data_IF_899945446425
#
_entry.id   IF_899945446425
#
_cell.length_a   1.000
_cell.length_b   1.000
_cell.length_c   1.000
_cell.angle_alpha   90.00
_cell.angle_beta   90.00
_cell.angle_gamma   90.00
#
_symmetry.space_group_name_H-M   'P 1'
#
loop_
_entity.id
_entity.type
_entity.pdbx_description
1 polymer ?
#
# COMPACT_ATOMS: atom_id res chain seq x y z
N UNK A 1 14.27 3.21 17.31
CA UNK A 1 15.20 2.37 17.73
C UNK A 1 16.19 1.91 17.04
N UNK A 2 17.38 2.11 17.31
CA UNK A 2 18.82 1.90 17.01
C UNK A 2 19.36 0.65 17.23
N UNK A 3 18.95 -0.61 15.72
CA UNK A 3 19.88 -2.07 16.08
C UNK A 3 20.62 -2.40 15.79
N UNK A 4 21.82 -1.99 16.66
CA UNK A 4 23.28 -2.37 16.43
C UNK A 4 23.23 -3.56 17.62
N UNK A 5 23.98 -4.89 16.95
CA UNK A 5 23.35 -6.41 17.71
C UNK A 5 24.12 -6.42 19.10
N UNK A 6 25.53 -5.61 18.68
CA UNK A 6 26.44 -5.78 19.91
C UNK A 6 26.27 -4.72 20.90
N UNK A 7 25.59 -3.85 20.42
CA UNK A 7 24.83 -3.07 21.40
C UNK A 7 23.42 -4.10 22.57
N UNK A 8 23.29 -4.28 21.66
CA UNK A 8 21.67 -4.74 22.71
C UNK A 8 22.09 -5.96 23.32
N UNK A 9 23.43 -7.07 22.66
CA UNK A 9 23.94 -7.95 23.80
C UNK A 9 24.75 -7.61 24.93
N UNK A 10 25.10 -6.50 24.69
CA UNK A 10 25.71 -5.46 26.28
C UNK A 10 24.51 -4.72 27.26
N UNK A 11 23.41 -5.03 26.95
CA UNK A 11 22.37 -3.95 27.22
C UNK A 11 22.57 -2.38 27.29
N UNK A 12 22.55 -2.11 26.18
CA UNK A 12 22.94 -0.89 25.78
C UNK A 12 21.36 -0.78 24.80
N UNK A 13 20.51 -0.24 25.29
CA UNK A 13 19.10 -0.20 24.82
C UNK A 13 17.81 0.64 24.80
N UNK A 14 18.87 1.91 25.36
CA UNK A 14 18.32 3.14 25.31
C UNK A 14 18.95 4.62 25.04
N UNK A 15 18.22 5.39 24.01
CA UNK A 15 19.36 6.58 23.93
C UNK A 15 19.61 7.00 24.81
N UNK A 16 19.49 7.13 26.69
CA UNK A 16 20.17 7.75 27.72
C UNK A 16 20.96 7.24 28.19
N UNK A 17 20.90 5.66 27.23
CA UNK A 17 22.78 5.55 27.65
C UNK A 17 23.64 5.90 26.87
N UNK A 18 23.39 6.41 26.17
CA UNK A 18 24.42 7.35 25.44
C UNK A 18 24.17 8.80 25.04
N UNK A 19 23.95 9.16 26.49
CA UNK A 19 23.69 10.54 26.91
C UNK A 19 24.57 10.84 28.44
N UNK A 20 25.04 11.51 27.98
CA UNK A 20 26.15 12.55 29.43
C UNK A 20 24.91 13.12 30.40
N UNK A 21 24.23 13.11 31.25
CA UNK A 21 23.24 13.63 31.91
C UNK A 21 23.98 14.87 32.78
N UNK A 22 25.40 15.09 32.93
CA UNK A 22 26.05 16.07 33.31
C UNK A 22 26.07 17.08 32.80
N UNK A 23 26.44 17.06 31.07
CA UNK A 23 26.50 18.09 30.27
C UNK A 23 25.09 18.32 29.38
N UNK A 24 24.36 17.58 29.33
CA UNK A 24 23.24 17.53 28.35
C UNK A 24 23.56 17.00 26.93
N UNK A 25 24.35 16.37 26.71
CA UNK A 25 24.94 16.07 25.46
C UNK A 25 24.88 14.68 25.53
N UNK A 26 25.37 14.08 24.45
CA UNK A 26 25.77 12.75 23.84
C UNK A 26 27.07 12.57 23.74
N UNK A 27 27.35 11.27 24.57
CA UNK A 27 28.82 10.72 24.68
C UNK A 27 29.46 11.18 23.68
N UNK A 28 30.85 11.51 23.47
CA UNK A 28 31.55 11.23 22.70
C UNK A 28 32.21 9.92 22.03
N UNK A 29 33.14 9.36 21.33
CA UNK A 29 33.34 8.29 21.09
C UNK A 29 34.02 7.34 22.16
N UNK A 30 34.90 8.31 22.99
CA UNK A 30 36.15 8.10 23.59
C UNK A 30 35.12 7.66 24.76
N UNK A 31 34.18 8.62 25.46
CA UNK A 31 33.38 8.48 26.77
C UNK A 31 32.28 7.21 26.42
N UNK A 32 32.00 7.06 25.74
CA UNK A 32 31.32 5.80 24.99
C UNK A 32 32.33 4.60 25.29
N UNK A 33 33.20 4.40 24.76
CA UNK A 33 34.05 3.24 24.96
C UNK A 33 34.90 2.79 25.83
N UNK A 34 34.60 3.98 27.00
CA UNK A 34 35.15 4.12 28.35
C UNK A 34 34.23 3.25 29.10
N UNK A 35 32.63 4.50 28.75
CA UNK A 35 31.81 3.48 29.58
C UNK A 35 31.33 1.85 28.99
N UNK A 36 31.41 0.99 28.13
CA UNK A 36 31.26 0.30 27.40
C UNK A 36 32.59 -0.18 26.83
N UNK A 37 33.46 -0.58 28.05
CA UNK A 37 34.60 -1.45 26.99
C UNK A 37 34.70 -2.85 26.69
N UNK A 38 33.35 -3.59 27.12
CA UNK A 38 33.53 -4.53 26.08
C UNK A 38 33.01 -4.71 24.57
N UNK A 39 32.92 -4.00 23.91
CA UNK A 39 31.60 -3.34 23.47
C UNK A 39 33.02 -3.23 22.20
N UNK A 40 33.64 -4.22 21.12
CA UNK A 40 34.41 -4.37 20.75
C UNK A 40 34.65 -3.75 19.23
N UNK A 41 33.42 -4.70 18.43
CA UNK A 41 32.89 -4.21 17.56
C UNK A 41 32.51 -2.88 17.13
N UNK A 42 32.53 -2.07 17.87
CA UNK A 42 32.08 -0.55 17.04
C UNK A 42 33.03 0.32 17.19
N UNK A 43 33.37 0.89 15.81
CA UNK A 43 34.04 1.69 15.60
C UNK A 43 33.75 3.27 15.40
N UNK A 44 34.49 3.96 15.27
CA UNK A 44 34.07 5.68 15.22
C UNK A 44 32.27 5.85 14.09
N UNK A 45 32.64 5.33 13.29
CA UNK A 45 31.78 5.49 12.12
C UNK A 45 30.55 5.15 12.49
N UNK A 46 30.49 4.37 12.71
CA UNK A 46 29.00 3.39 13.04
C UNK A 46 28.51 4.12 13.89
N UNK A 47 29.53 4.40 15.19
CA UNK A 47 29.22 4.90 16.89
C UNK A 47 28.51 6.55 16.12
N UNK A 48 29.05 7.22 15.53
CA UNK A 48 28.81 8.82 15.00
C UNK A 48 27.41 8.65 14.10
N UNK A 49 27.49 7.52 12.92
CA UNK A 49 26.23 7.69 12.17
C UNK A 49 24.93 7.13 12.92
N UNK A 50 25.19 6.36 13.92
CA UNK A 50 24.14 5.94 14.98
C UNK A 50 23.45 7.62 15.91
N UNK A 51 24.71 8.15 16.04
CA UNK A 51 24.15 9.87 17.01
C UNK A 51 23.82 10.80 16.00
N UNK A 52 24.42 10.74 14.80
CA UNK A 52 23.29 11.62 13.67
C UNK A 52 22.56 11.43 13.25
N UNK A 53 22.06 9.93 13.23
CA UNK A 53 20.64 9.57 12.88
C UNK A 53 19.55 9.98 14.56
N UNK A 54 20.04 9.89 15.11
CA UNK A 54 19.54 10.25 16.43
C UNK A 54 19.24 11.48 16.88
N UNK A 55 19.88 12.63 16.11
CA UNK A 55 20.16 13.92 16.75
C UNK A 55 19.37 14.15 15.39
N UNK A 56 18.72 13.59 14.02
CA UNK A 56 18.40 14.18 13.32
C UNK A 56 16.58 13.74 13.26
N UNK A 57 16.99 12.99 13.94
CA UNK A 57 15.27 12.33 14.64
C UNK A 57 14.50 13.58 15.99
N UNK A 58 15.99 13.34 16.37
CA UNK A 58 15.32 14.79 17.52
C UNK A 58 15.25 16.27 17.69
N UNK A 59 15.86 16.33 16.73
CA UNK A 59 15.54 17.72 15.91
C UNK A 59 13.91 17.85 15.44
N UNK A 60 13.22 17.44 15.11
CA UNK A 60 11.87 17.48 14.90
C UNK A 60 11.02 16.74 16.42
N UNK A 61 11.56 16.76 17.33
CA UNK A 61 10.99 15.80 18.53
C UNK A 61 11.62 16.56 20.05
N UNK A 62 10.69 17.58 20.81
CA UNK A 62 11.16 18.21 21.41
C UNK A 62 10.80 16.71 22.93
N UNK A 63 11.79 16.40 23.07
CA UNK A 63 12.20 15.09 24.07
C UNK A 63 12.66 15.82 25.90
N UNK A 64 10.90 15.39 26.26
CA UNK A 64 11.39 15.80 27.63
C UNK A 64 11.94 14.42 28.37
N UNK A 65 12.74 14.32 29.01
CA UNK A 65 13.04 12.70 29.61
C UNK A 65 12.21 12.49 30.64
N UNK A 66 11.06 11.74 30.99
CA UNK A 66 10.72 11.73 32.44
C UNK A 66 11.10 10.06 32.84
N UNK A 67 11.48 10.75 34.08
CA UNK A 67 12.63 9.30 34.84
C UNK A 67 11.17 8.51 35.24
N UNK A 68 10.15 8.79 34.85
CA UNK A 68 8.94 8.12 35.33
C UNK A 68 8.78 6.78 34.46
N UNK A 69 9.02 6.50 33.39
CA UNK A 69 9.17 5.35 32.28
C UNK A 69 9.85 4.55 32.71
N UNK A 70 9.60 3.33 33.65
CA UNK A 70 10.01 2.48 33.49
C UNK A 70 9.29 1.42 32.68
N UNK A 71 10.30 1.39 31.71
CA UNK A 71 10.46 0.15 30.55
C UNK A 71 10.00 -1.19 31.57
N UNK A 72 8.62 -1.88 31.11
CA UNK A 72 7.97 -3.11 31.64
C UNK A 72 9.20 -4.16 31.02
N UNK A 73 10.46 -4.45 31.74
CA UNK A 73 11.04 -6.05 31.07
C UNK A 73 9.71 -7.18 30.95
N UNK A 74 9.50 -6.56 29.75
CA UNK A 74 8.39 -7.81 29.12
C UNK A 74 9.05 -8.81 27.92
N UNK A 75 8.87 -9.99 28.58
CA UNK A 75 9.01 -11.28 27.49
C UNK A 75 9.47 -10.89 25.98
N UNK A 76 8.33 -9.14 25.52
CA UNK A 76 8.14 -8.88 24.60
C UNK A 76 9.74 -8.46 23.41
N UNK A 77 11.01 -8.14 24.54
CA UNK A 77 11.93 -7.93 23.79
C UNK A 77 13.24 -9.49 23.83
N UNK A 78 12.91 -10.14 24.79
CA UNK A 78 13.50 -11.27 23.91
C UNK A 78 13.42 -12.21 23.11
N UNK A 79 11.90 -11.88 22.34
CA UNK A 79 11.12 -12.32 21.55
C UNK A 79 11.88 -11.34 19.90
N UNK A 80 11.87 -9.96 20.18
CA UNK A 80 12.25 -8.99 19.52
C UNK A 80 13.63 -9.39 18.71
N UNK A 81 14.30 -9.86 19.79
CA UNK A 81 15.78 -10.31 19.31
C UNK A 81 15.65 -11.29 18.48
N UNK A 82 14.76 -12.15 18.05
CA UNK A 82 14.82 -13.41 16.96
C UNK A 82 14.13 -13.12 15.93
N UNK A 83 14.00 -11.80 15.56
CA UNK A 83 14.01 -11.46 13.90
C UNK A 83 13.02 -10.36 13.66
N UNK A 84 13.35 -9.41 12.52
CA UNK A 84 12.28 -8.27 12.21
C UNK A 84 10.97 -8.72 11.92
N UNK A 85 10.42 -9.42 11.75
CA UNK A 85 9.19 -9.85 11.78
C UNK A 85 8.34 -9.51 12.69
N UNK A 86 9.22 -10.15 14.25
CA UNK A 86 8.22 -10.32 15.49
C UNK A 86 8.50 -8.63 16.10
N UNK A 87 9.92 -7.71 15.26
CA UNK A 87 9.75 -6.34 15.70
C UNK A 87 8.84 -5.56 14.69
N UNK A 88 8.52 -6.36 13.54
CA UNK A 88 7.51 -5.45 13.29
C UNK A 88 5.83 -5.57 13.46
N UNK A 89 5.58 -6.71 13.81
CA UNK A 89 3.95 -6.87 14.65
C UNK A 89 4.34 -6.44 15.98
N UNK A 90 5.31 -6.26 16.34
CA UNK A 90 5.55 -5.36 17.70
C UNK A 90 4.58 -3.78 17.56
N UNK A 91 5.47 -3.39 16.72
CA UNK A 91 5.49 -2.39 16.31
C UNK A 91 3.93 -1.85 15.75
N UNK A 92 3.64 -3.11 14.97
CA UNK A 92 1.79 -3.17 14.56
C UNK A 92 0.87 -3.06 15.31
N UNK A 93 1.43 -3.57 16.66
CA UNK A 93 0.59 -3.76 17.74
C UNK A 93 -0.55 -2.07 18.33
N UNK A 94 0.59 -1.25 17.91
CA UNK A 94 0.09 -0.06 17.91
C UNK A 94 -1.11 0.34 17.09
N UNK A 95 -2.15 0.86 16.55
CA UNK A 95 -2.93 1.05 15.46
C UNK A 95 -2.58 2.14 14.55
N UNK A 96 -1.66 1.89 14.30
CA UNK A 96 -1.07 2.58 13.06
C UNK A 96 -2.06 2.73 12.26
N UNK A 97 -2.94 4.18 12.00
CA UNK A 97 -3.56 4.08 10.52
C UNK A 97 -2.74 4.26 9.61
N UNK A 98 -2.81 3.66 8.02
CA UNK A 98 -2.08 4.40 7.70
C UNK A 98 -3.21 5.62 6.49
N UNK A 99 -1.61 6.64 6.90
CA UNK A 99 -2.46 8.01 6.26
C UNK A 99 -3.17 8.08 5.35
N UNK A 100 -3.65 7.09 4.28
CA UNK A 100 -4.27 7.10 3.63
C UNK A 100 -5.45 6.60 3.97
N UNK A 101 -5.76 5.89 4.82
CA UNK A 101 -7.18 5.37 5.09
C UNK A 101 -7.66 6.78 5.83
N UNK A 102 -6.59 7.66 6.60
CA UNK A 102 -7.33 8.41 7.33
C UNK A 102 -8.19 9.59 6.02
N UNK A 103 -7.15 9.95 4.88
CA UNK A 103 -7.81 10.70 3.88
C UNK A 103 -8.74 10.02 2.90
N UNK A 104 -8.82 9.05 2.96
CA UNK A 104 -10.10 8.35 2.50
C UNK A 104 -11.42 8.33 3.36
N UNK A 105 -10.92 8.39 4.52
CA UNK A 105 -11.81 8.68 5.48
C UNK A 105 -12.80 9.84 5.28
N UNK A 106 -11.92 10.71 5.30
CA UNK A 106 -12.33 11.98 4.92
C UNK A 106 -13.90 12.15 3.68
N UNK A 107 -13.55 11.21 2.74
CA UNK A 107 -14.90 10.83 1.46
C UNK A 107 -16.14 10.03 1.82
N UNK A 108 -15.26 8.89 2.35
CA UNK A 108 -15.93 7.59 1.84
C UNK A 108 -16.18 6.76 3.76
N UNK A 109 -17.39 7.23 3.81
CA UNK A 109 -18.12 6.36 5.42
C UNK A 109 -17.73 4.88 5.26
N UNK A 110 -17.91 4.07 6.52
CA UNK A 110 -17.98 2.62 6.82
C UNK A 110 -17.24 1.98 5.95
N UNK A 111 -15.78 2.05 5.51
CA UNK A 111 -15.13 1.19 4.85
C UNK A 111 -14.43 0.43 5.74
N UNK A 112 -14.60 -1.48 5.88
CA UNK A 112 -14.13 -2.16 6.57
C UNK A 112 -12.54 -2.52 5.53
N UNK A 113 -11.51 -1.27 5.99
CA UNK A 113 -10.20 -1.82 5.50
C UNK A 113 -9.63 -2.35 5.78
N UNK A 114 -9.42 -3.27 6.95
CA UNK A 114 -9.52 -4.30 7.06
C UNK A 114 -9.71 -5.66 5.46
N UNK A 115 -10.65 -5.54 5.36
CA UNK A 115 -11.23 -6.45 4.44
C UNK A 115 -10.59 -5.97 3.07
N UNK A 116 -10.56 -4.62 2.60
CA UNK A 116 -10.21 -4.29 2.02
C UNK A 116 -8.82 -4.36 1.13
N UNK A 117 -7.91 -4.36 2.42
CA UNK A 117 -6.65 -4.65 2.53
C UNK A 117 -6.32 -5.94 1.87
N UNK A 118 -6.78 -6.54 2.66
CA UNK A 118 -6.67 -8.44 2.31
C UNK A 118 -7.21 -8.81 1.12
N UNK A 119 -8.23 -8.27 0.38
CA UNK A 119 -8.91 -8.45 -1.09
C UNK A 119 -7.61 -8.45 -1.73
N UNK A 120 -7.01 -7.08 -1.84
CA UNK A 120 -6.51 -6.43 -2.68
C UNK A 120 -5.16 -8.37 -2.31
N UNK A 121 -4.52 -8.61 -1.48
CA UNK A 121 -3.72 -9.65 -1.62
C UNK A 121 -3.92 -11.29 -1.95
N UNK A 122 -4.88 -11.01 -2.20
CA UNK A 122 -6.03 -12.17 -2.50
C UNK A 122 -5.62 -12.53 -4.38
N UNK A 123 -5.17 -11.35 -5.26
CA UNK A 123 -5.25 -11.56 -6.72
C UNK A 123 -4.21 -12.64 -7.05
N UNK A 124 -3.77 -13.15 -7.35
CA UNK A 124 -2.29 -13.81 -7.94
C UNK A 124 -2.22 -12.90 -9.16
N UNK A 125 -2.63 -12.33 -10.28
CA UNK A 125 -1.72 -11.64 -11.29
C UNK A 125 -0.89 -10.56 -9.53
N UNK A 126 0.57 -10.75 -9.67
CA UNK A 126 1.44 -9.65 -8.98
C UNK A 126 1.08 -7.88 -9.71
N UNK A 127 1.17 -7.81 -10.37
CA UNK A 127 0.48 -6.59 -11.42
C UNK A 127 -0.02 -5.96 -10.79
N UNK A 128 -1.40 -6.56 -10.74
CA UNK A 128 -2.94 -5.90 -10.08
C UNK A 128 -2.74 -6.06 -8.85
N UNK A 129 -2.46 -6.72 -8.30
CA UNK A 129 -2.20 -6.92 -6.54
C UNK A 129 -1.57 -5.41 -6.13
N UNK A 130 0.04 -5.10 -7.03
CA UNK A 130 0.66 -3.92 -6.68
C UNK A 130 -0.05 -2.74 -7.14
N UNK A 131 -0.59 -2.86 -8.15
CA UNK A 131 -1.49 -1.89 -8.92
C UNK A 131 -2.74 -1.59 -7.66
N UNK A 132 -3.45 -2.04 -7.37
CA UNK A 132 -4.33 -1.58 -6.24
C UNK A 132 -4.17 -0.96 -4.79
N UNK A 133 -2.76 -2.11 -4.34
CA UNK A 133 -2.05 -1.51 -3.18
C UNK A 133 -1.76 -0.33 -3.17
N UNK A 134 -1.31 0.50 -4.64
CA UNK A 134 -0.77 1.75 -4.84
C UNK A 134 -2.23 2.80 -5.03
N UNK A 135 -3.22 2.00 -5.80
CA UNK A 135 -4.36 2.85 -5.31
C UNK A 135 -5.13 3.20 -4.15
N UNK A 136 -4.94 2.00 -3.00
CA UNK A 136 -5.39 2.16 -1.76
C UNK A 136 -4.43 3.08 -0.75
N UNK A 137 -3.47 3.12 -1.26
CA UNK A 137 -2.42 3.65 -0.88
C UNK A 137 -2.29 5.52 -1.35
N UNK A 138 -3.16 5.66 -2.17
CA UNK A 138 -3.14 7.17 -2.73
C UNK A 138 -1.93 7.07 -3.76
N UNK A 139 -0.93 6.32 -4.15
CA UNK A 139 0.55 6.18 -4.77
C UNK A 139 0.65 5.88 -5.76
N UNK A 140 -0.51 6.51 -7.04
CA UNK A 140 -0.29 6.16 -8.49
C UNK A 140 -0.34 7.73 -8.82
N UNK A 141 1.38 7.82 -9.84
CA UNK A 141 1.45 9.14 -10.16
C UNK A 141 0.57 9.90 -11.18
N UNK A 142 -0.04 10.35 -10.71
CA UNK A 142 -1.25 11.32 -11.39
C UNK A 142 -1.04 12.96 -11.82
N UNK A 143 -1.65 13.53 -12.32
CA UNK A 143 -0.62 15.22 -13.00
C UNK A 143 -0.81 15.62 -11.39
N UNK A 144 -2.04 15.46 -10.87
CA UNK A 144 -1.90 16.71 -9.58
C UNK A 144 -0.16 15.81 -8.66
N UNK A 145 -0.54 14.33 -8.47
CA UNK A 145 0.62 13.76 -7.12
C UNK A 145 2.09 14.58 -8.13
N UNK A 146 2.08 14.65 -9.46
CA UNK A 146 3.35 15.01 -9.74
C UNK A 146 3.68 16.76 -9.97
N UNK A 147 2.45 17.26 -10.10
CA UNK A 147 2.64 18.56 -9.58
C UNK A 147 2.74 19.17 -8.61
N UNK A 148 2.61 18.29 -7.64
CA UNK A 148 2.93 18.77 -6.08
C UNK A 148 3.90 18.63 -5.57
N UNK A 149 4.62 17.54 -6.88
CA UNK A 149 6.24 17.12 -6.49
C UNK A 149 7.02 17.77 -7.66
N UNK A 150 6.24 19.02 -8.22
CA UNK A 150 7.03 19.98 -9.50
C UNK A 150 7.73 19.46 -10.18
N UNK A 151 6.80 18.27 -10.99
CA UNK A 151 8.09 17.14 -11.92
C UNK A 151 7.04 17.73 -13.30
N UNK A 152 5.92 18.33 -13.01
CA UNK A 152 5.11 18.68 -14.58
C UNK A 152 4.52 20.37 -14.20
N UNK A 153 4.06 21.53 -15.27
CA UNK A 153 3.54 22.29 -14.92
C UNK A 153 2.31 22.47 -14.94
N UNK A 154 1.72 21.24 -14.53
CA UNK A 154 0.22 21.58 -14.64
C UNK A 154 -0.74 20.39 -14.04
N UNK A 155 -1.46 20.87 -12.86
CA UNK A 155 -2.19 19.27 -12.69
C UNK A 155 -3.19 18.88 -13.57
N UNK A 156 -3.94 19.34 -14.80
CA UNK A 156 -4.90 18.74 -15.14
C UNK A 156 -4.96 17.83 -16.29
N UNK A 157 -6.35 17.02 -16.10
CA UNK A 157 -5.75 15.71 -16.71
C UNK A 157 -5.97 16.03 -18.02
N UNK A 158 -4.69 15.39 -18.45
CA UNK A 158 -4.45 15.09 -20.17
C UNK A 158 -5.78 14.04 -21.19
N UNK A 159 -6.56 13.20 -19.93
CA UNK A 159 -7.24 13.09 -21.18
C UNK A 159 -9.02 13.67 -21.39
N UNK A 160 -9.10 14.90 -20.73
CA UNK A 160 -10.45 15.64 -20.42
C UNK A 160 -10.13 16.64 -20.38
N UNK A 161 -8.72 17.50 -20.41
CA UNK A 161 -8.32 18.55 -20.13
C UNK A 161 -8.59 19.59 -19.66
N UNK A 162 -10.09 19.48 -19.00
CA UNK A 162 -10.94 20.40 -17.94
C UNK A 162 -10.91 20.69 -16.38
N UNK A 163 -10.39 19.27 -15.73
CA UNK A 163 -10.20 19.15 -14.36
C UNK A 163 -9.20 18.92 -14.08
N UNK A 164 -8.56 18.79 -12.64
CA UNK A 164 -7.24 18.63 -11.88
C UNK A 164 -7.65 16.89 -11.77
N UNK A 165 -6.24 16.17 -12.45
CA UNK A 165 -6.81 14.77 -12.26
C UNK A 165 -5.84 14.51 -10.89
N UNK A 166 -6.65 14.45 -10.23
CA UNK A 166 -6.52 13.58 -8.66
C UNK A 166 -6.55 12.25 -9.31
N UNK A 167 -6.34 10.95 -8.63
CA UNK A 167 -6.79 9.55 -8.43
C UNK A 167 -8.04 9.23 -8.49
N UNK A 168 -8.91 9.70 -7.95
CA UNK A 168 -10.46 9.65 -8.12
C UNK A 168 -10.92 10.33 -9.08
N UNK A 169 -10.48 11.13 -9.76
CA UNK A 169 -10.51 11.72 -11.58
C UNK A 169 -10.17 11.33 -12.26
N UNK A 170 -9.25 10.26 -12.33
CA UNK A 170 -8.47 9.40 -13.43
C UNK A 170 -9.16 8.20 -13.40
N UNK A 171 -9.56 7.53 -12.41
CA UNK A 171 -10.36 5.89 -12.51
C UNK A 171 -11.93 6.38 -12.29
N UNK A 172 -12.41 7.36 -12.03
CA UNK A 172 -13.91 7.39 -11.70
C UNK A 172 -14.85 8.65 -12.25
N UNK A 173 -14.63 10.19 -11.78
CA UNK A 173 -15.06 11.37 -12.52
C UNK A 173 -14.66 11.91 -13.61
N UNK A 174 -13.47 11.45 -13.88
CA UNK A 174 -13.29 12.06 -15.50
C UNK A 174 -14.57 11.50 -16.77
N UNK A 175 -14.80 12.81 -17.44
CA UNK A 175 -15.49 11.99 -18.21
C UNK A 175 -15.48 10.75 -19.24
N UNK A 176 -13.99 10.71 -19.96
CA UNK A 176 -13.68 9.80 -21.03
C UNK A 176 -13.64 8.48 -19.58
N UNK A 177 -13.22 8.42 -18.67
CA UNK A 177 -13.74 7.26 -17.67
C UNK A 177 -14.78 6.89 -17.46
N UNK A 178 -15.78 7.72 -17.26
CA UNK A 178 -17.41 7.06 -16.76
C UNK A 178 -17.61 6.87 -18.07
N UNK A 179 -17.51 7.33 -19.20
CA UNK A 179 -17.63 6.72 -20.75
C UNK A 179 -17.12 5.23 -21.10
N UNK A 180 -16.31 5.09 -20.37
CA UNK A 180 -15.40 3.85 -20.12
C UNK A 180 -16.64 2.71 -18.97
N UNK A 181 -16.82 3.29 -18.20
CA UNK A 181 -17.27 2.34 -17.10
C UNK A 181 -18.87 2.01 -17.44
N UNK A 182 -19.56 3.08 -18.17
CA UNK A 182 -20.75 2.74 -18.23
C UNK A 182 -20.90 2.14 -19.25
N UNK A 183 -20.32 2.10 -20.88
CA UNK A 183 -20.36 0.83 -21.74
C UNK A 183 -19.80 -0.50 -21.16
N UNK A 184 -18.79 -0.26 -20.20
CA UNK A 184 -18.46 -1.62 -19.46
C UNK A 184 -19.38 -2.11 -18.92
N UNK A 185 -20.02 -1.33 -18.01
CA UNK A 185 -21.01 -1.87 -17.18
C UNK A 185 -22.39 -2.89 -17.86
N UNK A 186 -22.66 -1.96 -18.80
CA UNK A 186 -23.41 -2.56 -20.14
C UNK A 186 -23.75 -3.90 -20.65
N UNK A 187 -21.79 -4.31 -20.79
CA UNK A 187 -21.46 -5.37 -21.15
C UNK A 187 -22.07 -6.22 -19.89
N UNK A 188 -21.34 -5.77 -18.57
CA UNK A 188 -21.54 -6.86 -17.44
C UNK A 188 -22.62 -7.46 -17.12
N UNK A 189 -23.55 -6.12 -17.45
CA UNK A 189 -25.28 -6.58 -16.90
C UNK A 189 -26.08 -7.61 -17.73
N UNK A 190 -25.06 -7.93 -19.02
CA UNK A 190 -25.91 -8.86 -19.85
C UNK A 190 -25.27 -10.05 -19.42
N UNK A 191 -24.29 -10.73 -18.47
CA UNK A 191 -24.05 -11.52 -17.86
C UNK A 191 -24.80 -12.13 -16.94
N UNK A 192 -25.43 -13.36 -16.98
CA UNK A 192 -26.19 -13.60 -15.78
C UNK A 192 -25.69 -13.57 -14.19
N UNK A 193 -26.84 -13.32 -13.49
CA UNK A 193 -27.04 -12.64 -11.97
C UNK A 193 -25.92 -11.41 -11.86
N UNK A 194 -25.17 -10.58 -12.88
CA UNK A 194 -25.12 -9.30 -12.94
C UNK A 194 -26.15 -8.12 -13.37
N UNK A 195 -27.39 -8.46 -13.17
CA UNK A 195 -28.19 -7.37 -13.43
C UNK A 195 -28.18 -6.67 -12.49
N UNK A 196 -28.19 -6.76 -11.13
CA UNK A 196 -28.45 -6.36 -10.19
C UNK A 196 -27.01 -5.15 -9.35
N UNK A 197 -25.72 -5.48 -10.31
CA UNK A 197 -24.69 -5.04 -9.99
C UNK A 197 -24.85 -3.48 -10.15
N UNK A 198 -24.67 -2.37 -9.16
CA UNK A 198 -24.49 -0.81 -9.22
C UNK A 198 -23.13 -0.79 -9.42
N UNK A 199 -22.56 0.04 -10.07
CA UNK A 199 -21.23 0.65 -10.35
C UNK A 199 -21.49 1.61 -9.38
N UNK A 200 -20.49 2.35 -8.10
CA UNK A 200 -20.31 3.09 -7.68
C UNK A 200 -18.84 3.38 -7.68
N UNK A 201 -18.36 4.63 -7.52
CA UNK A 201 -17.31 5.19 -7.03
C UNK A 201 -16.42 4.55 -5.77
N UNK A 202 -17.17 3.56 -4.60
CA UNK A 202 -16.34 2.96 -3.77
C UNK A 202 -16.26 1.32 -4.59
N UNK A 203 -17.47 1.11 -5.25
CA UNK A 203 -16.90 -0.29 -5.71
C UNK A 203 -16.21 -0.51 -6.69
N UNK A 204 -15.67 0.73 -7.20
CA UNK A 204 -14.36 0.86 -8.12
C UNK A 204 -13.48 1.08 -7.68
N UNK A 205 -13.54 1.82 -6.42
CA UNK A 205 -12.24 1.85 -5.60
C UNK A 205 -11.32 0.92 -5.12
N UNK A 206 -12.81 0.64 -4.03
CA UNK A 206 -12.07 -0.52 -2.80
C UNK A 206 -12.95 -2.06 -3.57
N UNK A 207 -13.80 -2.19 -3.93
CA UNK A 207 -14.26 -3.59 -4.00
C UNK A 207 -15.81 -3.29 -3.11
N UNK A 208 -16.07 -4.58 -3.25
CA UNK A 208 -17.64 -4.66 -2.59
C UNK A 208 -17.15 -4.22 -1.26
N UNK A 209 -18.02 -3.45 -0.44
CA UNK A 209 -18.32 -3.35 0.85
C UNK A 209 -19.06 -4.23 1.80
N UNK A 210 -19.95 -4.94 1.34
CA UNK A 210 -20.58 -5.95 2.05
C UNK A 210 -20.22 -7.61 1.62
N UNK A 211 -20.02 -8.14 2.60
CA UNK A 211 -19.43 -10.18 2.38
C UNK A 211 -20.09 -10.39 1.57
N UNK A 212 -21.53 -9.84 1.20
CA UNK A 212 -21.97 -10.13 0.50
C UNK A 212 -20.95 -10.96 -1.22
N UNK A 213 -21.44 -12.30 -1.18
CA UNK A 213 -19.89 -12.63 -2.40
C UNK A 213 -19.67 -12.27 -3.41
N UNK A 214 -19.17 -11.13 -3.51
CA UNK A 214 -19.09 -10.67 -5.32
C UNK A 214 -18.18 -11.24 -5.72
N UNK A 215 -18.54 -12.01 -6.63
CA UNK A 215 -17.90 -13.16 -7.54
C UNK A 215 -16.86 -12.56 -7.46
N UNK A 216 -15.34 -13.00 -7.82
CA UNK A 216 -13.98 -13.25 -7.64
C UNK A 216 -13.41 -12.72 -8.65
N UNK A 217 -14.57 -13.06 -9.97
CA UNK A 217 -14.12 -12.72 -11.28
C UNK A 217 -14.33 -10.96 -11.65
N UNK A 218 -16.20 -10.70 -10.99
CA UNK A 218 -15.83 -9.16 -11.34
C UNK A 218 -15.05 -8.46 -10.51
N UNK A 219 -14.38 -8.65 -9.55
CA UNK A 219 -13.41 -8.15 -8.82
C UNK A 219 -12.52 -8.09 -9.17
N UNK A 220 -11.76 -8.98 -10.24
CA UNK A 220 -10.74 -9.40 -11.33
C UNK A 220 -10.90 -8.05 -12.32
N UNK A 221 -12.48 -8.29 -12.83
CA UNK A 221 -12.41 -7.01 -13.95
C UNK A 221 -12.30 -5.83 -13.75
N UNK A 222 -12.73 -5.78 -12.73
CA UNK A 222 -12.44 -4.32 -11.98
C UNK A 222 -11.55 -3.90 -11.66
N UNK A 223 -10.80 -4.65 -11.22
CA UNK A 223 -8.84 -4.07 -10.64
C UNK A 223 -8.16 -4.27 -11.96
N UNK A 224 -8.59 -4.94 -13.05
CA UNK A 224 -7.75 -5.18 -14.94
C UNK A 224 -8.60 -3.49 -15.51
N UNK A 225 -9.88 -3.69 -15.34
CA UNK A 225 -10.07 -2.18 -15.95
C UNK A 225 -9.49 -0.83 -15.48
N UNK A 226 -9.35 -0.60 -13.87
CA UNK A 226 -8.72 0.74 -13.67
C UNK A 226 -7.04 0.11 -14.20
N UNK A 227 -6.56 -0.48 -14.02
CA UNK A 227 -5.12 -0.89 -14.29
C UNK A 227 -4.82 -0.74 -15.73
N UNK A 228 -5.77 -0.62 -16.67
CA UNK A 228 -6.06 -0.28 -17.94
C UNK A 228 -6.10 0.85 -18.34
N UNK A 229 -7.04 1.89 -17.84
CA UNK A 229 -7.28 2.72 -17.53
C UNK A 229 -6.77 3.70 -17.38
N UNK A 230 -5.18 3.77 -16.05
CA UNK A 230 -4.00 3.57 -16.20
C UNK A 230 -3.03 4.07 -16.94
N UNK A 231 -2.71 2.86 -17.54
CA UNK A 231 -1.92 2.26 -18.32
C UNK A 231 -2.20 3.13 -19.61
N UNK A 232 -3.60 3.47 -20.04
CA UNK A 232 -3.95 4.52 -21.16
C UNK A 232 -3.61 5.47 -21.57
N UNK A 233 -3.44 6.12 -19.86
CA UNK A 233 -3.49 7.51 -19.25
C UNK A 233 -2.17 7.38 -19.36
N UNK A 234 -1.42 6.75 -19.22
CA UNK A 234 0.38 7.21 -19.20
C UNK A 234 0.89 6.77 -20.54
N UNK A 235 0.45 6.24 -21.47
CA UNK A 235 0.32 6.13 -22.67
C UNK A 235 -0.23 7.02 -23.90
N UNK A 236 -0.73 8.70 -22.99
CA UNK A 236 -1.79 9.14 -23.58
C UNK A 236 -2.49 8.99 -24.35
N UNK A 237 -3.48 7.66 -24.10
CA UNK A 237 -4.58 7.26 -24.72
C UNK A 237 -5.77 7.23 -24.06
N UNK A 238 -7.61 7.63 -24.87
CA UNK A 238 -8.20 7.87 -24.29
C UNK A 238 -8.50 5.73 -23.84
N UNK A 239 -9.05 5.45 -22.86
CA UNK A 239 -9.47 4.25 -22.43
C UNK A 239 -10.60 3.61 -23.57
N UNK A 240 -10.65 2.41 -24.32
CA UNK A 240 -11.22 2.30 -25.05
C UNK A 240 -12.13 0.72 -24.53
N UNK A 241 -13.62 0.56 -24.25
CA UNK A 241 -13.99 -0.63 -23.95
C UNK A 241 -13.56 -1.82 -24.72
N UNK A 242 -13.60 -1.90 -25.97
CA UNK A 242 -13.33 -3.05 -26.95
C UNK A 242 -11.74 -3.36 -26.92
N UNK A 243 -10.83 -2.24 -26.59
CA UNK A 243 -9.44 -3.02 -26.19
C UNK A 243 -9.12 -3.21 -24.98
N UNK A 244 -9.89 -2.95 -24.14
CA UNK A 244 -9.92 -3.27 -22.71
C UNK A 244 -10.58 -4.96 -23.09
N UNK A 245 -11.46 -5.53 -23.68
CA UNK A 245 -11.94 -6.99 -23.69
C UNK A 245 -10.89 -7.51 -24.32
N UNK A 246 -10.48 -7.15 -25.52
CA UNK A 246 -9.09 -7.80 -25.87
C UNK A 246 -8.12 -7.73 -25.38
N UNK A 247 -7.47 -7.24 -24.50
CA UNK A 247 -6.46 -7.30 -22.89
C UNK A 247 -7.11 -8.24 -22.32
N UNK A 248 -7.98 -8.61 -21.95
CA UNK A 248 -8.95 -9.11 -21.08
C UNK A 248 -9.36 -10.50 -21.14
N UNK A 249 -9.53 -10.56 -22.86
CA UNK A 249 -9.40 -12.14 -23.07
C UNK A 249 -8.37 -12.45 -23.09
N UNK A 250 -6.87 -12.13 -23.39
CA UNK A 250 -5.69 -12.86 -23.39
C UNK A 250 -5.62 -12.92 -22.16
N UNK A 251 -5.56 -12.52 -20.98
CA UNK A 251 -5.32 -12.59 -19.89
C UNK A 251 -6.16 -13.91 -19.69
N UNK A 252 -7.67 -14.01 -19.94
CA UNK A 252 -8.45 -15.23 -19.46
C UNK A 252 -7.96 -16.25 -20.26
N UNK A 253 -7.30 -15.96 -21.18
CA UNK A 253 -6.68 -17.31 -21.46
C UNK A 253 -5.39 -18.00 -21.02
N UNK A 254 -4.75 -17.14 -20.81
CA UNK A 254 -3.17 -16.73 -19.68
C UNK A 254 -3.60 -17.59 -18.05
N UNK A 255 -4.61 -16.94 -17.39
CA UNK A 255 -5.15 -18.15 -16.52
C UNK A 255 -5.90 -19.17 -16.14
N UNK A 256 -6.83 -19.18 -17.53
CA UNK A 256 -6.91 -20.80 -17.46
C UNK A 256 -5.61 -22.11 -17.99
N UNK A 257 -4.73 -21.36 -18.52
CA UNK A 257 -3.75 -22.36 -19.07
C UNK A 257 -2.76 -22.24 -17.46
N UNK A 258 -2.57 -21.84 -16.77
CA UNK A 258 -2.09 -21.46 -15.37
C UNK A 258 -3.19 -22.42 -14.02
N UNK A 259 -4.29 -22.55 -14.55
CA UNK A 259 -5.54 -23.13 -13.94
C UNK A 259 -4.92 -24.91 -14.13
N UNK A 260 -4.74 -25.14 -15.39
CA UNK A 260 -4.43 -26.40 -15.47
C UNK A 260 -3.28 -27.35 -15.54
N UNK A 261 -1.89 -26.15 -15.28
CA UNK A 261 -0.90 -26.51 -14.43
C UNK A 261 -1.11 -26.62 -12.86
N UNK A 262 -2.15 -25.94 -12.63
CA UNK A 262 -2.56 -25.85 -10.71
C UNK A 262 -3.42 -26.73 -10.47
N UNK A 263 -4.04 -27.42 -11.57
CA UNK A 263 -4.77 -28.46 -11.14
C UNK A 263 -6.12 -28.05 -10.72
N UNK A 264 -6.58 -26.68 -10.98
CA UNK A 264 -7.92 -25.98 -10.71
C UNK A 264 -9.15 -25.50 -12.02
N UNK A 265 -8.52 -26.21 -12.98
CA UNK A 265 -9.14 -25.99 -14.26
C UNK A 265 -10.87 -25.88 -14.27
N UNK A 266 -11.35 -27.04 -13.25
CA UNK A 266 -12.80 -26.87 -13.04
C UNK A 266 -13.10 -25.59 -12.34
N UNK A 267 -12.89 -25.49 -10.82
CA UNK A 267 -12.96 -23.89 -10.12
C UNK A 267 -12.93 -23.22 -11.20
N UNK A 268 -11.96 -22.77 -12.49
CA UNK A 268 -11.74 -21.90 -13.06
C UNK A 268 -13.19 -21.84 -14.05
N UNK A 269 -13.08 -22.74 -14.88
CA UNK A 269 -13.95 -22.45 -15.82
C UNK A 269 -15.16 -22.45 -15.30
N UNK A 270 -16.19 -22.77 -13.82
CA UNK A 270 -17.07 -22.51 -13.48
C UNK A 270 -17.38 -21.28 -13.05
N UNK A 271 -16.04 -20.25 -11.86
CA UNK A 271 -15.99 -19.06 -12.00
C UNK A 271 -16.50 -18.15 -13.19
N UNK A 272 -15.50 -18.36 -14.74
CA UNK A 272 -15.41 -17.87 -15.76
C UNK A 272 -16.50 -18.37 -16.73
N UNK A 273 -17.63 -18.93 -16.14
CA UNK A 273 -18.71 -19.36 -17.17
C UNK A 273 -20.06 -18.10 -17.21
N UNK A 274 -20.09 -17.98 -16.34
CA UNK A 274 -21.12 -16.59 -16.13
C UNK A 274 -20.61 -15.15 -17.40
N UNK A 275 -19.28 -14.95 -17.79
CA UNK A 275 -18.42 -14.14 -18.05
C UNK A 275 -17.83 -14.48 -19.67
N UNK A 276 -18.44 -15.23 -20.45
CA UNK A 276 -17.78 -15.61 -21.35
C UNK A 276 -18.75 -14.99 -22.50
N UNK A 277 -19.47 -14.33 -22.28
CA UNK A 277 -20.72 -13.33 -23.58
C UNK A 277 -19.75 -12.20 -23.50
N UNK A 278 -18.51 -11.81 -22.58
CA UNK A 278 -17.98 -10.62 -22.72
C UNK A 278 -16.85 -10.63 -23.38
N UNK A 279 -16.77 -12.01 -24.30
CA UNK A 279 -15.77 -12.00 -25.21
C UNK A 279 -16.33 -12.49 -26.51
N UNK A 280 -17.52 -12.57 -26.40
CA UNK A 280 -17.92 -12.94 -27.87
C UNK A 280 -18.54 -11.70 -28.59
#
# INVERSE_FOLDING_TARGET
MICVKEWINNDILYIRQLFNSNNNKFLTFVEFKEKYPVILKTNFLLYSGVIDAIQQYLIKTVITFDDSYRVVETKAWSVACKGSKLIKLFFLKNDIVPTAVLRWNEMFEDINWKDVFCKCFKFSDTKLKWFQGRVLHRLLPTRKFLFDRKIVDDPFCNLCSHEVQTLQHLLWSCVKTQNFWSTLMLLIKNCPHCHALNLSEELVLFGNKNNVMTDSVIEYILVSAKYYIYTSYRNNKTPRVKTFLAVLKNRYVELEMLSYVNGTSIVFANSWSLYQSLFV
#
